data_IF_571166474465
#
_entry.id   IF_571166474465
#
_cell.length_a   1.000
_cell.length_b   1.000
_cell.length_c   1.000
_cell.angle_alpha   90.00
_cell.angle_beta   90.00
_cell.angle_gamma   90.00
#
_symmetry.space_group_name_H-M   'P 1'
#
loop_
_entity.id
_entity.type
_entity.pdbx_description
1 polymer ?
#
# COMPACT_ATOMS: atom_id res chain seq x y z
N UNK A 1 25.35 20.06 -1.50
CA UNK A 1 24.80 19.07 -1.15
C UNK A 1 23.22 19.21 -1.49
N UNK A 2 22.69 18.43 -2.57
CA UNK A 2 21.67 18.62 -3.21
C UNK A 2 20.48 17.82 -1.98
N UNK A 3 19.69 18.47 -1.39
CA UNK A 3 18.45 17.82 -0.66
C UNK A 3 18.02 16.36 -0.84
N UNK A 4 18.35 15.35 -0.42
CA UNK A 4 18.34 14.38 -0.78
C UNK A 4 16.72 13.60 -0.38
N UNK A 5 15.98 14.83 -0.11
CA UNK A 5 14.81 14.03 0.51
C UNK A 5 13.72 15.15 -0.21
N UNK A 6 12.58 14.56 -1.20
CA UNK A 6 11.60 16.09 -1.63
C UNK A 6 10.63 15.23 -0.86
N UNK A 7 9.81 16.52 -0.23
CA UNK A 7 8.36 16.16 0.41
C UNK A 7 7.47 16.60 -0.58
N UNK A 8 6.45 15.87 -0.93
CA UNK A 8 4.98 16.16 -0.89
C UNK A 8 3.73 15.34 0.09
N UNK A 9 3.27 15.84 0.78
CA UNK A 9 1.90 15.44 1.67
C UNK A 9 2.48 14.80 2.79
N UNK A 10 3.63 14.90 3.97
CA UNK A 10 3.79 14.37 4.81
C UNK A 10 2.53 14.38 6.19
N UNK A 11 1.73 15.66 5.50
CA UNK A 11 0.55 15.51 6.34
C UNK A 11 -1.14 14.97 6.11
N UNK A 12 -1.31 13.91 5.18
CA UNK A 12 -2.41 13.46 4.90
C UNK A 12 -2.04 12.37 6.16
N UNK A 13 -3.44 12.08 6.90
CA UNK A 13 -2.83 11.34 8.10
C UNK A 13 -2.78 10.03 7.88
N UNK A 14 -3.34 9.11 7.19
CA UNK A 14 -2.71 8.10 6.63
C UNK A 14 -2.33 7.78 4.97
N UNK A 15 -1.35 8.49 4.37
CA UNK A 15 -0.64 8.30 3.37
C UNK A 15 0.00 9.59 3.00
N UNK A 16 0.98 9.26 2.02
CA UNK A 16 2.05 9.88 1.67
C UNK A 16 3.36 9.64 1.09
N UNK A 17 4.64 10.62 0.46
CA UNK A 17 5.35 10.15 -0.02
C UNK A 17 6.55 10.93 -0.09
N UNK A 18 7.84 10.18 -0.50
CA UNK A 18 8.86 11.10 -0.37
C UNK A 18 9.89 10.52 -1.91
N UNK A 19 10.95 11.45 -2.26
CA UNK A 19 11.73 10.46 -2.89
C UNK A 19 13.85 10.79 -2.32
N UNK A 20 13.46 9.81 -2.15
CA UNK A 20 15.16 9.32 -1.78
C UNK A 20 15.95 8.72 -2.29
N UNK A 21 17.33 8.71 -2.56
CA UNK A 21 18.51 8.49 -3.68
C UNK A 21 17.81 7.56 -4.83
N UNK A 22 17.29 8.47 -6.01
CA UNK A 22 16.54 7.92 -7.21
C UNK A 22 14.98 7.09 -7.03
N UNK A 23 14.67 7.15 -5.86
CA UNK A 23 13.55 6.33 -5.23
C UNK A 23 11.96 6.98 -4.98
N UNK A 24 11.11 6.72 -5.65
CA UNK A 24 10.07 7.02 -4.95
C UNK A 24 9.52 6.04 -3.88
N UNK A 25 9.37 6.51 -2.54
CA UNK A 25 8.36 6.00 -1.80
C UNK A 25 7.22 6.37 -1.12
N UNK A 26 6.60 5.71 -1.18
CA UNK A 26 5.25 5.84 -0.76
C UNK A 26 4.60 4.87 0.25
N UNK A 27 3.72 5.38 1.02
CA UNK A 27 3.32 5.15 2.11
C UNK A 27 1.98 5.34 2.11
N UNK A 28 1.40 4.69 2.89
CA UNK A 28 -0.67 4.70 3.46
C UNK A 28 -0.68 3.18 3.92
N UNK A 29 -2.28 3.63 4.05
CA UNK A 29 -3.35 2.50 4.18
C UNK A 29 -4.89 2.52 3.85
N UNK A 30 -5.34 1.62 3.69
CA UNK A 30 -6.65 1.51 3.36
C UNK A 30 -7.44 0.65 4.05
N UNK A 31 -9.01 0.46 4.34
CA UNK A 31 -9.56 0.03 5.13
C UNK A 31 -10.00 -1.09 3.96
N UNK A 32 -9.85 -2.56 4.58
CA UNK A 32 -9.87 -3.98 3.44
C UNK A 32 -11.06 -4.39 4.56
N UNK A 33 -11.67 -5.10 3.37
CA UNK A 33 -13.30 -5.99 3.57
C UNK A 33 -12.42 -7.79 4.30
N UNK A 34 -12.53 -8.52 4.87
CA UNK A 34 -12.34 -9.53 5.13
C UNK A 34 -13.37 -10.90 4.42
N UNK A 35 -13.25 -11.34 3.95
CA UNK A 35 -14.25 -12.77 3.67
C UNK A 35 -14.49 -12.03 2.72
N UNK A 36 -13.89 -11.52 1.28
CA UNK A 36 -14.33 -11.53 0.10
C UNK A 36 -13.19 -12.34 -0.57
N UNK A 37 -13.67 -12.83 -1.87
CA UNK A 37 -13.05 -14.03 -2.76
C UNK A 37 -12.03 -12.92 -3.47
N UNK A 38 -12.55 -11.94 -3.47
CA UNK A 38 -12.22 -11.11 -5.02
C UNK A 38 -10.51 -10.15 -4.52
N UNK A 39 -9.98 -9.99 -5.25
CA UNK A 39 -9.44 -8.92 -5.44
C UNK A 39 -10.05 -7.88 -5.05
N UNK A 40 -9.44 -6.82 -4.18
CA UNK A 40 -9.62 -5.06 -3.91
C UNK A 40 -8.73 -4.36 -4.22
N UNK A 41 -9.40 -3.15 -5.25
CA UNK A 41 -8.31 -2.21 -5.87
C UNK A 41 -8.79 -0.81 -5.20
N UNK A 42 -7.10 -0.14 -4.44
CA UNK A 42 -7.56 1.06 -4.02
C UNK A 42 -6.79 2.00 -4.97
N UNK A 43 -7.02 3.27 -4.67
CA UNK A 43 -5.95 4.76 -5.36
C UNK A 43 -5.05 5.02 -4.50
N UNK A 44 -3.76 5.26 -5.32
CA UNK A 44 -3.14 5.67 -4.21
C UNK A 44 -2.71 7.00 -4.67
N UNK A 45 -2.90 8.42 -3.59
CA UNK A 45 -2.67 9.45 -3.97
C UNK A 45 -1.67 10.36 -4.98
N UNK A 46 -0.42 9.17 -5.79
CA UNK A 46 0.69 9.86 -6.23
C UNK A 46 0.81 8.77 -7.47
N UNK A 47 1.15 9.06 -8.57
CA UNK A 47 1.43 8.06 -9.69
C UNK A 47 2.70 7.88 -9.24
N UNK A 48 2.96 6.40 -9.69
CA UNK A 48 4.35 5.69 -9.23
C UNK A 48 5.61 5.35 -10.58
N UNK A 49 6.49 6.08 -10.67
CA UNK A 49 7.04 5.89 -12.29
C UNK A 49 7.67 4.21 -12.14
N UNK A 50 7.69 4.06 -13.22
CA UNK A 50 8.45 2.61 -13.29
C UNK A 50 7.63 1.56 -12.60
N UNK A 51 5.85 1.87 -12.61
CA UNK A 51 5.35 0.84 -11.62
C UNK A 51 5.64 -0.42 -11.70
N UNK A 52 5.60 -1.15 -12.91
CA UNK A 52 5.87 -2.25 -13.02
C UNK A 52 6.72 -3.10 -12.70
N UNK A 53 8.22 -2.08 -12.08
CA UNK A 53 9.04 -3.03 -11.46
C UNK A 53 8.96 -2.09 -10.12
N UNK A 54 7.68 -1.86 -9.34
CA UNK A 54 8.06 -1.45 -7.57
C UNK A 54 7.82 -2.69 -6.99
N UNK A 55 8.38 -2.55 -5.95
CA UNK A 55 8.50 -3.46 -4.77
C UNK A 55 7.38 -3.02 -3.99
N UNK A 56 6.11 -3.90 -3.98
CA UNK A 56 5.11 -3.19 -2.74
C UNK A 56 5.03 -4.61 -1.84
N UNK A 57 5.09 -3.81 -0.52
CA UNK A 57 5.39 -4.60 0.28
C UNK A 57 3.52 -4.03 1.65
N UNK A 58 2.84 -5.16 1.92
CA UNK A 58 1.79 -4.58 2.45
C UNK A 58 1.92 -5.42 3.97
N UNK A 59 0.88 -5.11 4.90
CA UNK A 59 1.17 -5.33 6.37
C UNK A 59 -0.53 -5.08 6.75
N UNK A 60 -1.01 -5.90 7.59
CA UNK A 60 -2.40 -6.01 7.93
C UNK A 60 -2.32 -5.94 9.59
N UNK A 61 -3.52 -5.05 9.90
CA UNK A 61 -3.97 -5.21 11.33
C UNK A 61 -5.49 -5.50 11.01
N UNK A 62 -5.79 -6.17 11.73
CA UNK A 62 -7.02 -6.37 12.60
C UNK A 62 -7.88 -6.31 13.47
N UNK A 63 -9.18 -5.41 13.12
CA UNK A 63 -9.37 -4.37 13.94
C UNK A 63 -11.03 -5.57 14.60
N UNK A 64 -11.14 -6.04 13.51
CA UNK A 64 -12.81 -6.74 13.75
C UNK A 64 -12.62 -8.08 15.00
N UNK A 65 -11.72 -9.15 14.57
CA UNK A 65 -11.69 -10.44 15.10
C UNK A 65 -11.04 -10.87 15.84
N UNK A 66 -9.38 -10.03 15.83
CA UNK A 66 -8.07 -10.26 16.54
C UNK A 66 -7.40 -11.86 16.22
N UNK A 67 -7.89 -11.98 14.33
CA UNK A 67 -7.23 -13.00 14.32
C UNK A 67 -5.91 -12.21 13.29
N UNK A 68 -4.54 -13.05 13.97
CA UNK A 68 -3.94 -13.00 13.30
C UNK A 68 -3.08 -13.59 12.30
N UNK A 69 -3.72 -14.25 11.56
CA UNK A 69 -3.56 -15.16 10.89
C UNK A 69 -3.94 -15.16 9.44
N UNK A 70 -3.84 -14.07 8.73
CA UNK A 70 -3.61 -13.82 7.22
C UNK A 70 -2.56 -13.27 6.32
N UNK A 71 -2.97 -13.79 5.38
CA UNK A 71 -1.17 -13.67 4.42
C UNK A 71 -2.10 -13.17 3.46
N UNK A 72 -1.45 -11.59 2.52
CA UNK A 72 -1.72 -11.13 2.17
C UNK A 72 -0.64 -10.61 0.80
N UNK A 73 -1.32 -10.61 -0.76
CA UNK A 73 -0.37 -10.56 -1.99
C UNK A 73 -1.18 -9.22 -2.03
N UNK A 74 0.00 -8.25 -2.74
CA UNK A 74 -0.47 -6.99 -3.41
C UNK A 74 0.59 -6.77 -4.55
N UNK A 75 0.09 -6.46 -5.39
CA UNK A 75 0.85 -5.61 -6.51
C UNK A 75 -0.01 -3.89 -6.98
N UNK A 76 0.93 -3.13 -7.80
CA UNK A 76 0.44 -2.69 -8.93
C UNK A 76 0.12 -3.05 -10.49
N UNK A 77 -1.36 -2.50 -10.86
CA UNK A 77 -2.14 -2.91 -12.05
C UNK A 77 -1.74 -1.42 -13.21
N UNK A 78 -1.73 -0.13 -12.46
CA UNK A 78 -1.29 0.32 -13.15
C UNK A 78 -0.30 1.54 -12.63
N UNK A 79 -0.55 3.07 -12.85
CA UNK A 79 0.53 3.71 -12.01
C UNK A 79 -0.24 4.05 -10.58
N UNK A 80 -1.15 4.42 -10.68
CA UNK A 80 -1.70 4.28 -9.66
C UNK A 80 -2.88 3.79 -8.50
N UNK A 81 -3.10 2.35 -9.04
CA UNK A 81 -3.69 1.57 -8.53
C UNK A 81 -3.17 0.33 -7.81
N UNK A 82 -3.26 0.17 -6.34
CA UNK A 82 -3.06 -1.04 -6.14
C UNK A 82 -3.81 -1.94 -5.54
N UNK A 83 -3.84 -3.26 -6.00
CA UNK A 83 -4.79 -4.29 -6.11
C UNK A 83 -4.18 -5.32 -4.83
N UNK A 84 -4.77 -5.54 -4.03
CA UNK A 84 -4.42 -6.59 -2.83
C UNK A 84 -5.90 -8.12 -2.50
N UNK A 85 -5.11 -8.63 -2.44
CA UNK A 85 -6.10 -10.18 -2.04
C UNK A 85 -5.27 -11.00 -0.76
N UNK A 86 -5.97 -10.83 0.20
CA UNK A 86 -6.28 -11.48 1.22
C UNK A 86 -6.66 -12.75 1.13
N UNK A 87 -6.08 -13.85 1.90
CA UNK A 87 -6.30 -15.34 2.02
C UNK A 87 -7.55 -15.50 3.41
N UNK A 88 -7.69 -14.55 3.84
CA UNK A 88 -9.11 -14.71 4.94
C UNK A 88 -10.17 -15.45 4.68
N UNK A 89 -10.37 -16.57 5.16
CA UNK A 89 -11.55 -17.05 5.66
C UNK A 89 -12.59 -16.87 6.28
N UNK A 90 -12.48 -15.71 7.25
CA UNK A 90 -13.19 -14.94 7.54
C UNK A 90 -13.41 -13.96 7.50
N UNK A 91 -15.41 -12.72 7.73
CA UNK A 91 -15.40 -12.12 7.67
C UNK A 91 -14.95 -11.19 8.70
N UNK A 92 -15.10 -9.55 8.17
CA UNK A 92 -14.74 -8.78 9.10
C UNK A 92 -14.12 -7.11 8.32
N UNK A 93 -13.66 -6.50 9.30
CA UNK A 93 -12.47 -5.59 8.16
C UNK A 93 -11.52 -5.72 9.22
N UNK A 94 -10.30 -5.12 8.63
CA UNK A 94 -8.99 -4.25 9.16
C UNK A 94 -8.60 -3.47 8.36
N UNK A 95 -7.10 -3.05 8.75
CA UNK A 95 -6.35 -2.19 7.96
C UNK A 95 -5.42 -2.89 7.52
N UNK A 96 -5.54 -2.49 5.74
CA UNK A 96 -3.68 -2.94 5.18
C UNK A 96 -2.70 -1.88 5.58
N UNK A 97 -1.98 -1.38 5.71
CA UNK A 97 -1.06 -1.08 5.06
C UNK A 97 0.19 -1.11 4.43
N UNK A 98 0.51 -0.17 3.58
CA UNK A 98 1.27 -0.49 2.45
C UNK A 98 2.74 0.50 2.09
N UNK A 99 4.06 -0.10 1.44
CA UNK A 99 4.77 -0.01 1.38
C UNK A 99 5.17 -0.16 -0.26
N UNK A 100 5.46 1.33 -1.17
CA UNK A 100 6.01 0.83 -2.33
C UNK A 100 7.11 1.80 -2.99
N UNK A 101 7.84 0.53 -3.37
CA UNK A 101 9.08 1.60 -3.81
C UNK A 101 9.58 1.26 -5.15
N UNK A 102 9.69 2.61 -5.53
CA UNK A 102 9.73 2.37 -7.09
C UNK A 102 11.14 3.46 -7.82
N UNK A 103 11.69 3.02 -8.81
CA UNK A 103 13.07 3.60 -9.11
C UNK A 103 11.95 5.17 -9.68
N UNK A 104 12.77 6.39 -9.57
CA UNK A 104 12.64 7.22 -10.41
C UNK A 104 13.31 7.00 -12.05
#
# INVERSE_FOLDING_TARGET
MENLIKFDNFNSHNQGWFEIANRQIIYGSFEYKYGTSSVQNFEISVAVKNWQNANVIVSSMDIDTGNILSSFQARLINNNTLAIKGSNSFGGKGVISYLIIARN
#
